data_IF_661069820546
#
_entry.id   IF_661069820546
#
_cell.length_a   1.000
_cell.length_b   1.000
_cell.length_c   1.000
_cell.angle_alpha   90.00
_cell.angle_beta   90.00
_cell.angle_gamma   90.00
#
_symmetry.space_group_name_H-M   'P 1'
#
loop_
_entity.id
_entity.type
_entity.pdbx_description
1 polymer ?
#
# COMPACT_ATOMS: atom_id res chain seq x y z
N UNK A 1 -17.04 -2.38 -7.35
CA UNK A 1 -16.55 -2.09 -6.03
C UNK A 1 -17.35 -1.91 -5.00
N UNK A 2 -17.08 -2.39 -4.15
CA UNK A 2 -17.95 -2.13 -2.63
C UNK A 2 -18.59 -0.82 -2.63
N UNK A 3 -19.82 -0.63 -2.14
CA UNK A 3 -20.17 0.70 -2.42
C UNK A 3 -19.49 1.16 -0.89
N UNK A 4 -19.72 0.05 0.44
CA UNK A 4 -19.25 0.55 1.81
C UNK A 4 -17.39 1.49 1.62
N UNK A 5 -16.83 0.80 1.13
CA UNK A 5 -15.21 1.25 0.72
C UNK A 5 -15.23 2.61 -0.03
N UNK A 6 -16.19 2.67 -1.08
CA UNK A 6 -16.21 4.06 -2.13
C UNK A 6 -17.01 4.90 -1.38
N UNK A 7 -17.11 4.87 0.02
CA UNK A 7 -18.15 5.96 0.61
C UNK A 7 -16.89 6.30 1.55
N UNK A 8 -16.36 5.38 2.22
CA UNK A 8 -15.18 5.30 3.00
C UNK A 8 -14.23 6.27 2.47
N UNK A 9 -13.67 6.26 1.14
CA UNK A 9 -12.50 6.85 0.27
C UNK A 9 -13.22 7.81 0.08
N UNK A 10 -14.74 8.26 -0.43
CA UNK A 10 -15.00 9.40 -0.43
C UNK A 10 -15.23 10.63 1.25
N UNK A 11 -15.30 9.82 2.06
CA UNK A 11 -15.13 10.49 3.65
C UNK A 11 -14.10 10.98 3.90
N UNK A 12 -12.81 10.38 3.43
CA UNK A 12 -11.44 10.09 3.70
C UNK A 12 -11.15 11.50 2.76
N UNK A 13 -12.18 12.40 1.72
CA UNK A 13 -11.80 13.00 0.99
C UNK A 13 -10.59 12.41 0.13
N UNK A 14 -10.95 11.24 -0.62
CA UNK A 14 -9.93 10.86 -1.85
C UNK A 14 -10.95 10.27 -3.10
N UNK A 15 -10.63 10.17 -3.96
CA UNK A 15 -11.53 9.40 -5.63
C UNK A 15 -10.95 8.26 -5.35
N UNK A 16 -11.82 7.55 -6.18
CA UNK A 16 -11.65 6.01 -6.08
C UNK A 16 -11.15 6.02 -7.71
N UNK A 17 -10.62 5.39 -8.90
CA UNK A 17 -10.43 5.19 -10.03
C UNK A 17 -9.68 3.52 -10.60
N UNK A 18 -10.51 3.66 -11.70
CA UNK A 18 -9.84 2.48 -12.37
C UNK A 18 -8.74 2.76 -13.36
N UNK A 19 -7.38 2.41 -13.25
CA UNK A 19 -6.44 2.44 -14.37
C UNK A 19 -5.05 1.53 -14.50
N UNK A 20 -4.43 2.19 -15.11
CA UNK A 20 -2.84 1.27 -15.87
C UNK A 20 -2.34 0.68 -14.23
N UNK A 21 -2.60 1.14 -13.12
CA UNK A 21 -1.68 0.30 -11.86
C UNK A 21 -2.53 1.06 -10.97
N UNK A 22 -1.64 -0.03 -9.66
CA UNK A 22 -2.79 -0.10 -8.32
C UNK A 22 -1.88 1.21 -7.86
N UNK A 23 -2.33 2.24 -7.05
CA UNK A 23 -1.52 3.66 -6.88
C UNK A 23 -1.92 4.17 -5.22
N UNK A 24 -1.77 4.77 -4.47
CA UNK A 24 -2.25 5.69 -3.49
C UNK A 24 -1.09 7.04 -3.83
N UNK A 25 -2.02 8.07 -4.06
CA UNK A 25 -1.54 8.95 -4.89
C UNK A 25 -2.09 10.19 -3.64
N UNK A 26 -1.24 10.94 -2.26
CA UNK A 26 -1.83 11.60 -1.53
C UNK A 26 -1.57 13.10 -2.14
N UNK A 27 -0.95 13.88 -2.98
CA UNK A 27 -1.02 14.95 -3.37
C UNK A 27 -1.94 15.06 -4.47
N UNK A 28 -2.37 14.26 -5.06
CA UNK A 28 -3.96 14.09 -5.87
C UNK A 28 -5.28 14.18 -4.93
N UNK A 29 -4.79 13.25 -3.90
CA UNK A 29 -5.95 12.02 -3.24
C UNK A 29 -6.51 11.45 -3.75
N UNK A 30 -5.96 10.41 -4.48
CA UNK A 30 -6.47 9.29 -5.31
C UNK A 30 -6.55 7.79 -4.85
N UNK A 31 -7.09 7.05 -5.13
CA UNK A 31 -6.77 5.22 -4.58
C UNK A 31 -7.09 4.72 -6.38
N UNK A 32 -6.05 4.70 -6.83
CA UNK A 32 -6.01 3.65 -8.14
C UNK A 32 -5.61 2.28 -7.95
N UNK A 33 -6.52 1.90 -9.03
CA UNK A 33 -6.70 0.14 -8.64
C UNK A 33 -6.43 -0.23 -10.87
N UNK A 34 -5.53 -1.20 -10.55
CA UNK A 34 -5.65 -1.77 -11.84
C UNK A 34 -6.97 -2.17 -11.93
N UNK A 35 -7.27 -2.05 -13.48
CA UNK A 35 -8.39 -2.26 -14.49
C UNK A 35 -8.08 -3.72 -14.94
N UNK A 36 -7.07 -4.01 -15.16
CA UNK A 36 -6.97 -5.36 -15.33
C UNK A 36 -7.41 -6.37 -14.29
N UNK A 37 -7.26 -6.18 -13.20
CA UNK A 37 -7.39 -7.40 -12.15
C UNK A 37 -8.61 -7.34 -12.35
N UNK A 38 -9.39 -8.94 -11.26
CA UNK A 38 -10.65 -9.61 -11.45
C UNK A 38 -11.47 -8.85 -10.32
N UNK A 39 -12.64 -8.85 -10.18
CA UNK A 39 -13.40 -7.86 -9.24
C UNK A 39 -12.82 -8.23 -7.61
N UNK A 40 -12.77 -9.28 -7.43
CA UNK A 40 -11.88 -9.88 -6.13
C UNK A 40 -10.85 -9.02 -5.75
N UNK A 41 -9.94 -8.93 -6.56
CA UNK A 41 -8.51 -8.74 -6.56
C UNK A 41 -8.47 -7.08 -6.56
N UNK A 42 -9.48 -6.48 -7.36
CA UNK A 42 -10.16 -5.05 -7.51
C UNK A 42 -10.15 -4.66 -5.88
N UNK A 43 -11.09 -5.23 -4.96
CA UNK A 43 -11.01 -5.01 -3.93
C UNK A 43 -10.08 -5.24 -2.99
N UNK A 44 -9.12 -6.35 -2.79
CA UNK A 44 -8.20 -6.59 -2.32
C UNK A 44 -6.80 -5.24 -2.38
N UNK A 45 -6.93 -4.88 -3.64
CA UNK A 45 -5.97 -3.96 -4.22
C UNK A 45 -6.06 -2.68 -3.83
N UNK A 46 -7.58 -2.23 -3.80
CA UNK A 46 -8.22 -0.61 -3.20
C UNK A 46 -8.17 -0.94 -1.51
N UNK A 47 -8.49 -1.96 -0.88
CA UNK A 47 -7.80 -2.13 0.77
C UNK A 47 -6.83 -1.71 0.74
N UNK A 48 -5.44 -2.21 0.16
CA UNK A 48 -3.96 -2.26 0.05
C UNK A 48 -3.78 -0.80 0.01
N UNK A 49 -4.07 -0.10 -1.02
CA UNK A 49 -4.10 1.69 -0.95
C UNK A 49 -4.68 2.34 -0.16
N UNK A 50 -6.20 1.51 0.40
CA UNK A 50 -6.61 2.12 1.50
C UNK A 50 -5.54 2.68 2.67
N UNK A 51 -5.23 1.02 2.89
CA UNK A 51 -4.23 0.86 4.08
C UNK A 51 -2.61 1.86 4.29
N UNK A 52 -2.15 2.37 2.85
CA UNK A 52 -1.47 3.22 2.67
C UNK A 52 -1.74 4.38 3.46
N UNK A 53 -2.99 5.08 3.22
CA UNK A 53 -3.24 6.25 3.62
C UNK A 53 -3.77 6.23 5.22
N UNK A 54 -4.13 5.36 5.50
CA UNK A 54 -4.00 4.79 7.30
C UNK A 54 -2.82 4.52 7.67
N UNK A 55 -1.71 4.32 7.04
CA UNK A 55 -0.08 3.71 7.74
C UNK A 55 -0.04 5.43 7.65
N UNK A 56 -0.03 6.38 6.69
CA UNK A 56 0.50 7.69 6.54
C UNK A 56 -0.47 8.91 6.97
N UNK A 57 -1.44 8.76 7.46
CA UNK A 57 -2.43 9.92 8.11
C UNK A 57 -1.71 10.61 9.23
N UNK A 58 -1.38 9.58 9.50
CA UNK A 58 -0.60 10.19 11.33
C UNK A 58 1.21 10.45 10.78
N UNK A 59 1.36 12.15 10.42
CA UNK A 59 3.11 11.99 10.05
C UNK A 59 4.25 11.45 10.94
N UNK A 60 3.43 11.65 12.51
CA UNK A 60 4.68 11.95 13.79
C UNK A 60 4.81 9.81 13.81
N UNK A 61 3.46 9.28 13.77
CA UNK A 61 3.62 8.06 14.09
C UNK A 61 4.55 7.56 12.41
N UNK A 62 4.20 7.75 11.31
CA UNK A 62 4.97 8.11 10.21
C UNK A 62 6.28 7.61 10.27
N UNK A 63 6.49 9.18 10.44
CA UNK A 63 8.38 9.51 10.75
C UNK A 63 8.85 8.56 11.77
N UNK A 64 8.29 8.22 13.22
CA UNK A 64 8.57 7.54 13.94
C UNK A 64 9.05 5.98 13.38
N UNK A 65 7.97 5.24 12.74
CA UNK A 65 7.72 3.61 12.03
C UNK A 65 8.81 3.49 10.96
N UNK A 66 9.14 4.28 10.29
CA UNK A 66 9.82 4.69 8.71
C UNK A 66 10.67 5.77 8.71
N UNK A 67 11.67 5.76 9.74
CA UNK A 67 12.54 6.78 9.48
C UNK A 67 13.27 7.01 8.26
N UNK A 68 13.68 6.02 7.67
CA UNK A 68 14.49 6.12 6.64
C UNK A 68 13.78 6.25 5.47
N UNK A 69 12.59 6.07 5.30
CA UNK A 69 11.92 6.76 4.03
C UNK A 69 11.66 8.58 4.25
N UNK A 70 11.73 8.37 5.51
CA UNK A 70 11.74 10.39 5.37
C UNK A 70 12.85 10.51 5.05
N UNK A 71 13.91 10.02 5.93
CA UNK A 71 15.30 10.09 5.42
C UNK A 71 15.33 10.28 4.03
N UNK A 72 15.12 9.42 2.91
CA UNK A 72 15.70 9.25 1.68
C UNK A 72 14.92 10.77 1.56
N UNK A 73 14.13 11.30 1.62
CA UNK A 73 13.26 12.23 0.77
C UNK A 73 14.46 13.75 0.79
N UNK A 74 15.21 13.55 1.76
CA UNK A 74 16.17 14.47 1.65
C UNK A 74 17.63 14.10 1.21
N UNK A 75 18.10 12.80 1.63
CA UNK A 75 19.38 11.88 0.83
C UNK A 75 19.03 10.87 0.20
N UNK A 76 19.54 11.38 -1.08
CA UNK A 76 19.08 9.96 -2.49
C UNK A 76 20.44 8.95 -2.28
N UNK A 77 21.26 9.05 -1.49
CA UNK A 77 22.37 8.05 -0.74
C UNK A 77 21.32 7.14 -0.21
N UNK A 78 20.37 7.68 1.01
CA UNK A 78 19.59 6.25 1.88
C UNK A 78 18.79 5.91 1.07
N UNK A 79 18.05 6.06 -0.15
CA UNK A 79 17.12 5.99 -0.55
C UNK A 79 17.97 4.17 -1.26
N UNK A 80 19.05 4.02 -1.17
CA UNK A 80 19.70 2.87 -1.75
C UNK A 80 20.29 1.69 -0.88
N UNK A 81 19.74 2.48 0.78
CA UNK A 81 20.33 1.48 2.06
C UNK A 81 19.62 0.34 1.97
N UNK A 82 19.95 -0.51 3.12
CA UNK A 82 19.08 -1.61 3.15
C UNK A 82 17.83 -1.46 4.21
N UNK A 83 18.68 -1.08 5.02
CA UNK A 83 17.32 -0.18 5.95
C UNK A 83 15.70 0.74 4.98
N UNK A 84 16.45 1.32 4.32
CA UNK A 84 15.37 1.99 3.31
C UNK A 84 14.85 0.68 3.27
N UNK A 85 15.22 -0.25 2.45
CA UNK A 85 14.46 -1.12 1.68
C UNK A 85 13.38 -2.19 2.60
N UNK A 86 14.23 -2.78 3.94
CA UNK A 86 13.43 -2.85 5.03
C UNK A 86 12.26 -2.31 5.12
N UNK A 87 12.49 -0.94 5.90
CA UNK A 87 11.06 -0.12 6.02
C UNK A 87 9.89 0.31 5.06
N UNK A 88 10.59 0.00 3.52
CA UNK A 88 9.78 0.39 2.27
C UNK A 88 8.53 -1.06 2.39
N UNK A 89 9.99 -2.10 2.73
CA UNK A 89 8.44 -3.66 2.68
C UNK A 89 7.65 -3.71 3.81
N UNK A 90 8.15 -2.93 5.29
CA UNK A 90 7.64 -3.20 6.28
C UNK A 90 5.91 -1.99 6.11
N UNK A 91 6.27 -0.98 5.56
CA UNK A 91 4.89 -0.12 5.15
C UNK A 91 4.35 -1.10 4.13
N UNK A 92 4.97 -1.63 3.05
CA UNK A 92 3.95 -2.35 2.65
C UNK A 92 3.48 -3.53 3.11
N UNK A 93 3.78 -4.29 3.85
CA UNK A 93 3.24 -5.73 4.73
C UNK A 93 1.98 -4.32 5.75
N UNK A 94 2.07 -3.62 6.26
CA UNK A 94 1.46 -2.88 7.16
C UNK A 94 0.20 -2.01 6.78
N UNK A 95 0.35 -1.77 5.60
CA UNK A 95 -0.63 -1.53 4.26
C UNK A 95 -1.44 -2.61 4.10
N UNK A 96 -1.25 -3.68 4.12
CA UNK A 96 -2.37 -4.62 4.00
C UNK A 96 -2.85 -5.37 4.64
N UNK A 97 -2.17 -4.91 5.94
CA UNK A 97 -2.77 -5.63 7.37
C UNK A 97 -4.03 -4.28 7.72
N UNK A 98 -3.67 -3.05 7.67
CA UNK A 98 -4.59 -2.21 7.87
C UNK A 98 -5.76 -2.64 7.01
N UNK A 99 -5.45 -2.75 5.46
CA UNK A 99 -6.38 -2.99 4.86
C UNK A 99 -7.32 -4.03 4.41
N UNK A 100 -7.48 -4.90 5.35
CA UNK A 100 -7.80 -6.29 6.72
C UNK A 100 -8.84 -5.73 7.31
N UNK A 101 -7.92 -5.04 8.24
CA UNK A 101 -8.74 -4.94 9.46
C UNK A 101 -10.01 -3.51 9.11
N UNK A 102 -9.64 -2.70 7.90
CA UNK A 102 -10.53 -1.93 7.25
C UNK A 102 -11.70 -2.85 6.82
N UNK A 103 -11.55 -3.49 6.32
CA UNK A 103 -12.73 -4.25 5.63
C UNK A 103 -13.53 -4.78 6.71
N UNK A 104 -12.96 -5.50 7.76
CA UNK A 104 -13.54 -5.98 8.89
C UNK A 104 -14.48 -4.56 9.51
N UNK A 105 -13.86 -3.55 10.04
CA UNK A 105 -14.85 -2.39 10.21
C UNK A 105 -15.93 -2.04 9.37
N UNK A 106 -15.42 -1.81 7.95
CA UNK A 106 -16.93 -1.81 7.13
C UNK A 106 -17.66 -2.84 7.09
N UNK A 107 -17.56 -4.13 7.71
CA UNK A 107 -18.46 -5.26 7.67
C UNK A 107 -18.47 -5.10 5.74
N UNK A 108 -16.96 -5.53 5.63
CA UNK A 108 -16.92 -6.25 4.03
C UNK A 108 -16.64 -7.30 4.44
N UNK A 109 -17.71 -8.60 3.83
CA UNK A 109 -17.39 -10.09 3.56
C UNK A 109 -16.03 -10.31 2.91
N UNK A 110 -14.91 -10.82 3.33
CA UNK A 110 -13.52 -11.11 2.37
C UNK A 110 -12.87 -12.48 3.15
N UNK A 111 -12.45 -13.05 2.63
CA UNK A 111 -11.80 -14.60 2.70
C UNK A 111 -10.51 -14.10 3.18
N UNK A 112 -10.29 -13.98 4.58
CA UNK A 112 -8.98 -13.73 4.82
C UNK A 112 -7.97 -14.80 4.06
N UNK A 113 -8.14 -15.92 4.31
CA UNK A 113 -6.98 -16.97 3.53
C UNK A 113 -6.39 -16.00 2.24
N UNK A 114 -7.37 -16.10 1.37
CA UNK A 114 -7.58 -15.52 0.11
C UNK A 114 -6.84 -14.11 0.20
N UNK A 115 -7.52 -13.49 0.76
CA UNK A 115 -6.69 -11.95 1.25
C UNK A 115 -5.26 -11.71 1.26
N UNK A 116 -4.64 -12.51 2.49
CA UNK A 116 -3.27 -12.80 2.32
C UNK A 116 -2.56 -13.67 1.40
N UNK A 117 -3.19 -14.31 0.77
CA UNK A 117 -2.65 -14.98 -0.10
C UNK A 117 -1.91 -14.31 -0.96
N UNK A 118 -2.98 -13.37 -1.68
CA UNK A 118 -2.93 -12.15 -2.95
C UNK A 118 -1.89 -11.43 -2.38
N UNK A 119 -1.74 -10.88 -0.83
CA UNK A 119 -0.91 -10.07 -0.55
C UNK A 119 0.13 -10.52 -0.61
N UNK A 120 0.55 -11.56 -0.12
CA UNK A 120 2.24 -12.48 -0.15
C UNK A 120 2.09 -12.10 -1.87
N UNK A 121 1.45 -12.41 -2.45
CA UNK A 121 2.20 -12.85 -4.36
C UNK A 121 2.64 -11.01 -4.42
N UNK A 122 1.98 -10.39 -3.96
CA UNK A 122 2.40 -8.89 -3.77
C UNK A 122 3.24 -8.79 -3.40
N UNK A 123 3.95 -8.91 -2.49
CA UNK A 123 5.19 -8.51 -1.38
C UNK A 123 5.70 -9.55 -1.89
N UNK A 124 5.59 -10.21 -2.48
CA UNK A 124 7.31 -11.69 -2.96
C UNK A 124 8.26 -10.06 -3.80
N UNK A 125 7.51 -9.47 -4.72
CA UNK A 125 8.40 -8.95 -5.50
C UNK A 125 8.93 -8.03 -4.52
N UNK A 126 8.44 -7.51 -3.22
CA UNK A 126 9.56 -6.24 -2.78
C UNK A 126 10.37 -7.60 -1.63
N UNK A 127 10.30 -8.48 -1.21
CA UNK A 127 11.12 -9.07 -0.62
C UNK A 127 12.40 -9.58 -1.34
N UNK A 128 12.26 -10.01 -2.96
CA UNK A 128 13.53 -10.21 -3.59
C UNK A 128 13.94 -8.87 -3.79
N UNK A 129 13.38 -8.05 -4.16
CA UNK A 129 13.94 -6.46 -3.90
C UNK A 129 14.80 -6.21 -2.83
N UNK A 130 14.56 -6.47 -1.60
CA UNK A 130 15.27 -6.46 -0.72
C UNK A 130 16.52 -6.72 0.14
N UNK A 131 16.56 -8.16 -0.80
CA UNK A 131 18.01 -8.83 -0.92
C UNK A 131 18.64 -8.86 -1.70
N UNK A 132 18.27 -8.63 -2.90
CA UNK A 132 18.64 -8.49 -4.08
C UNK A 132 19.49 -6.84 -4.81
N UNK A 133 20.61 -6.78 -4.55
CA UNK A 133 21.41 -5.54 -4.87
C UNK A 133 20.82 -5.41 -6.17
N UNK A 134 21.16 -6.16 -7.13
CA UNK A 134 20.76 -5.94 -8.46
C UNK A 134 19.33 -5.77 -9.00
N UNK A 135 18.43 -5.83 -8.79
CA UNK A 135 17.12 -5.83 -8.45
C UNK A 135 16.79 -4.20 -8.87
N UNK A 136 16.38 -3.74 -10.16
CA UNK A 136 16.17 -2.86 -10.17
C UNK A 136 14.59 -1.78 -10.53
N UNK A 137 13.83 -2.92 -9.99
CA UNK A 137 12.53 -2.36 -10.27
C UNK A 137 11.95 -1.24 -9.68
N UNK A 138 12.82 -0.91 -8.51
CA UNK A 138 12.37 0.37 -7.60
C UNK A 138 13.69 1.02 -7.72
N UNK A 139 14.54 0.95 -8.76
CA UNK A 139 16.01 1.86 -8.73
C UNK A 139 15.03 3.27 -9.03
N UNK A 140 15.20 4.29 -7.73
CA UNK A 140 14.77 5.57 -8.94
C UNK A 140 16.03 6.84 -9.18
#
# INVERSE_FOLDING_TARGET
MKQKLLDWIKKKGFTYEEGKQDLYEPTEKKICVSKRLNKQNKLYSALHECGHLLVQRNVFSYEKRYKSQVDGLFDKRKCRSLRWRIDFLKEEYDAWDRGYKLAKRLKIPINKERYYDYASKCLETYCRWTVDKEWHKYDY
#
